data_IF_614198549369
#
_entry.id   IF_614198549369
#
_cell.length_a   1.000
_cell.length_b   1.000
_cell.length_c   1.000
_cell.angle_alpha   90.00
_cell.angle_beta   90.00
_cell.angle_gamma   90.00
#
_symmetry.space_group_name_H-M   'P 1'
#
loop_
_entity.id
_entity.type
_entity.pdbx_description
1 polymer ?
#
# COMPACT_ATOMS: atom_id res chain seq x y z
N UNK A 1 11.65 -1.96 13.61
CA UNK A 1 11.56 -0.74 12.34
C UNK A 1 10.96 0.40 13.50
N UNK A 2 11.10 1.77 13.34
CA UNK A 2 10.42 2.46 14.09
C UNK A 2 8.93 2.91 13.40
N UNK A 3 8.29 3.66 14.03
CA UNK A 3 6.76 4.25 12.99
C UNK A 3 7.60 5.65 12.57
N UNK A 4 7.02 6.21 12.34
CA UNK A 4 6.87 7.96 11.84
C UNK A 4 6.27 8.71 13.25
N UNK A 5 6.55 9.82 13.83
CA UNK A 5 5.98 10.35 14.91
C UNK A 5 4.47 10.72 14.50
N UNK A 6 3.87 10.78 13.82
CA UNK A 6 2.56 10.74 13.32
C UNK A 6 2.12 9.41 13.16
N UNK A 7 2.48 8.98 12.56
CA UNK A 7 1.82 7.24 12.68
C UNK A 7 1.69 6.50 14.13
N UNK A 8 3.02 6.92 14.88
CA UNK A 8 3.04 6.36 16.70
C UNK A 8 1.69 6.95 16.82
N UNK A 9 1.89 8.43 16.95
CA UNK A 9 0.71 9.22 17.56
C UNK A 9 -1.03 8.58 16.79
N UNK A 10 -0.98 8.15 15.87
CA UNK A 10 -2.37 7.64 15.41
C UNK A 10 -2.49 6.27 16.25
N UNK A 11 -1.12 5.51 16.20
CA UNK A 11 -1.48 4.06 17.03
C UNK A 11 -2.46 4.31 18.45
N UNK A 12 -1.67 5.05 18.81
CA UNK A 12 -2.09 5.65 20.09
C UNK A 12 -3.34 6.37 20.56
N UNK A 13 -3.90 7.02 19.79
CA UNK A 13 -5.26 7.42 19.39
C UNK A 13 -5.97 6.35 19.43
N UNK A 14 -5.66 5.37 18.46
CA UNK A 14 -6.86 4.53 17.88
C UNK A 14 -6.77 3.51 19.31
N UNK A 15 -5.85 3.39 20.58
CA UNK A 15 -5.41 2.74 21.35
C UNK A 15 -5.92 3.16 22.24
N UNK A 16 -6.42 4.03 22.89
CA UNK A 16 -7.02 5.33 23.54
C UNK A 16 -8.64 4.72 23.06
N UNK A 17 -8.57 5.14 21.79
CA UNK A 17 -10.15 5.40 21.29
C UNK A 17 -10.98 3.36 21.97
N UNK A 18 -10.12 2.85 21.25
CA UNK A 18 -10.49 1.51 21.24
C UNK A 18 -10.53 1.27 23.02
N UNK A 19 -9.92 1.60 23.93
CA UNK A 19 -9.94 1.26 25.16
C UNK A 19 -11.59 1.73 25.77
N UNK A 20 -11.28 2.87 25.44
CA UNK A 20 -13.05 3.79 25.83
C UNK A 20 -13.92 3.18 25.49
N UNK A 21 -13.70 2.30 24.51
CA UNK A 21 -15.15 1.19 23.85
C UNK A 21 -14.98 -0.28 24.25
N UNK A 22 -14.32 -0.29 25.08
CA UNK A 22 -13.62 -1.60 25.99
C UNK A 22 -12.89 -2.70 25.09
N UNK A 23 -12.22 -2.13 24.24
CA UNK A 23 -11.45 -3.11 23.06
C UNK A 23 -10.08 -3.46 24.11
N UNK A 24 -9.59 -4.90 23.67
CA UNK A 24 -8.52 -5.49 24.24
C UNK A 24 -7.42 -4.96 23.41
N UNK A 25 -6.21 -4.28 23.66
CA UNK A 25 -5.26 -4.19 22.57
C UNK A 25 -4.30 -4.82 23.28
N UNK A 26 -3.46 -5.50 21.86
CA UNK A 26 -2.18 -6.70 22.40
C UNK A 26 -1.45 -6.08 21.22
N UNK A 27 -0.07 -5.96 21.73
CA UNK A 27 1.04 -6.18 21.18
C UNK A 27 1.55 -7.54 20.84
N UNK A 28 1.47 -7.26 19.20
CA UNK A 28 2.24 -8.76 18.58
C UNK A 28 3.27 -8.48 18.17
N UNK A 29 4.34 -9.75 17.69
CA UNK A 29 5.29 -9.51 16.97
C UNK A 29 5.14 -10.71 15.66
N UNK A 30 4.72 -9.98 14.74
CA UNK A 30 4.30 -10.88 13.67
C UNK A 30 5.70 -11.29 12.66
N UNK A 31 5.39 -12.16 12.36
CA UNK A 31 6.43 -12.48 10.79
C UNK A 31 6.03 -11.91 9.63
N UNK A 32 6.78 -11.45 8.57
CA UNK A 32 6.41 -10.59 7.41
C UNK A 32 6.92 -11.72 6.58
N UNK A 33 6.56 -11.69 5.35
CA UNK A 33 6.40 -11.76 3.88
C UNK A 33 6.80 -10.76 2.73
N UNK A 34 7.69 -10.40 2.19
CA UNK A 34 7.98 -9.94 1.02
C UNK A 34 6.47 -10.01 0.35
N UNK A 35 5.46 -8.98 -0.27
CA UNK A 35 4.33 -9.38 -1.56
C UNK A 35 4.93 -10.23 -2.39
N UNK A 36 6.13 -10.25 -3.34
CA UNK A 36 6.42 -10.61 -4.38
C UNK A 36 6.48 -12.26 -3.58
N UNK A 37 7.31 -12.72 -2.82
CA UNK A 37 7.31 -13.98 -2.42
C UNK A 37 5.69 -14.85 -2.51
N UNK A 38 5.37 -14.56 -1.72
CA UNK A 38 3.97 -15.01 -1.70
C UNK A 38 3.79 -14.94 -3.15
N UNK A 39 3.23 -13.86 -4.21
CA UNK A 39 3.49 -13.98 -5.26
C UNK A 39 3.82 -15.32 -6.07
N UNK A 40 5.27 -15.52 -5.64
CA UNK A 40 5.59 -16.38 -6.45
C UNK A 40 5.60 -17.74 -5.68
N UNK A 41 5.00 -18.18 -4.42
CA UNK A 41 4.81 -19.56 -3.75
C UNK A 41 3.16 -19.82 -5.28
N UNK A 42 2.03 -18.77 -5.20
CA UNK A 42 1.13 -19.56 -5.62
C UNK A 42 1.00 -19.16 -7.09
N UNK A 43 2.06 -19.29 -7.78
CA UNK A 43 2.48 -18.48 -9.00
C UNK A 43 1.90 -17.81 -9.67
N UNK A 44 1.54 -16.69 -8.78
CA UNK A 44 0.62 -15.56 -9.41
C UNK A 44 1.15 -14.18 -10.40
N UNK A 45 1.12 -14.58 -11.26
CA UNK A 45 1.88 -13.53 -12.42
C UNK A 45 0.72 -12.22 -13.12
N UNK A 46 -0.72 -12.75 -13.07
CA UNK A 46 -1.26 -11.65 -13.90
C UNK A 46 -2.54 -11.50 -12.45
N UNK A 47 -2.22 -10.23 -12.04
CA UNK A 47 -3.41 -9.59 -11.61
C UNK A 47 -4.06 -8.29 -12.07
N UNK A 48 -5.84 -8.43 -12.00
CA UNK A 48 -6.64 -7.09 -12.13
C UNK A 48 -6.83 -5.83 -11.60
N UNK A 49 -6.72 -6.57 -10.28
CA UNK A 49 -6.72 -5.52 -9.16
C UNK A 49 -5.33 -5.69 -7.76
N UNK A 50 -4.66 -4.63 -7.61
CA UNK A 50 -4.16 -4.75 -6.31
C UNK A 50 -4.45 -3.68 -5.31
N UNK A 51 -5.13 -4.09 -3.79
CA UNK A 51 -5.60 -3.08 -3.29
C UNK A 51 -3.74 -3.11 -2.08
N UNK A 52 -3.88 -2.32 -2.33
CA UNK A 52 -2.76 -1.67 -0.84
C UNK A 52 -3.39 -0.95 0.60
N UNK A 53 -3.44 -1.34 1.59
CA UNK A 53 -3.94 -0.87 2.81
C UNK A 53 -3.20 -1.56 4.13
N UNK A 54 -2.39 -1.31 3.75
CA UNK A 54 -1.39 -1.87 5.34
C UNK A 54 -0.96 -0.76 6.33
N UNK A 55 -2.00 0.12 6.33
CA UNK A 55 -1.81 1.76 7.26
C UNK A 55 -0.52 1.96 7.82
N UNK A 56 -0.28 1.96 6.71
CA UNK A 56 1.46 3.05 6.67
C UNK A 56 3.14 2.61 6.27
N UNK A 57 2.84 1.09 5.68
CA UNK A 57 3.98 0.39 5.17
C UNK A 57 3.66 0.33 3.39
N UNK A 58 2.58 0.98 2.68
CA UNK A 58 2.70 0.63 1.71
C UNK A 58 3.77 0.93 0.55
N UNK A 59 4.28 1.68 0.49
CA UNK A 59 6.02 2.22 -0.50
C UNK A 59 6.51 0.98 -0.31
N UNK A 60 6.81 0.40 0.85
CA UNK A 60 7.90 -1.02 1.17
C UNK A 60 7.02 -2.29 0.34
N UNK A 61 5.28 -1.94 0.55
CA UNK A 61 4.65 -3.60 -0.05
C UNK A 61 5.46 -3.16 -1.67
N UNK A 62 5.03 -2.21 -2.11
CA UNK A 62 5.23 -1.79 -3.57
C UNK A 62 6.81 -2.03 -4.01
N UNK A 63 7.63 -1.80 -3.08
CA UNK A 63 9.16 -1.63 -3.61
C UNK A 63 9.53 -3.51 -3.54
N UNK A 64 8.61 -3.84 -2.77
CA UNK A 64 9.08 -5.53 -2.87
C UNK A 64 8.59 -6.39 -4.13
N UNK A 65 7.98 -5.53 -4.78
CA UNK A 65 7.19 -6.14 -5.81
C UNK A 65 8.51 -5.69 -7.38
N UNK A 66 8.38 -7.14 -8.14
CA UNK A 66 9.03 -6.92 -9.49
C UNK A 66 7.97 -7.16 -10.31
N UNK A 67 7.71 -5.90 -11.14
CA UNK A 67 6.92 -5.40 -11.89
C UNK A 67 7.13 -5.69 -13.16
N UNK A 68 8.48 -6.46 -13.61
CA UNK A 68 9.33 -7.00 -14.95
C UNK A 68 8.58 -8.96 -15.07
N UNK A 69 7.88 -9.27 -13.75
CA UNK A 69 7.78 -10.68 -13.77
C UNK A 69 5.80 -10.85 -13.54
N UNK A 70 5.49 -9.67 -12.84
CA UNK A 70 4.50 -9.44 -12.26
C UNK A 70 3.32 -8.25 -12.76
N UNK A 71 2.49 -9.01 -13.87
CA UNK A 71 1.71 -8.14 -14.15
C UNK A 71 0.67 -7.85 -13.53
N UNK A 72 0.08 -6.04 -13.12
CA UNK A 72 -0.93 -5.78 -12.61
C UNK A 72 -1.75 -5.02 -13.33
N UNK A 73 -2.83 -4.64 -13.68
CA UNK A 73 -3.40 -4.02 -14.33
C UNK A 73 -4.05 -2.52 -13.86
N UNK A 74 -4.14 -2.52 -12.88
CA UNK A 74 -4.66 -1.70 -11.55
C UNK A 74 -4.38 -2.01 -10.16
N UNK A 75 -3.61 -0.85 -9.66
CA UNK A 75 -3.05 -0.77 -8.10
C UNK A 75 -3.78 0.54 -7.74
N UNK A 76 -4.48 0.41 -6.47
CA UNK A 76 -5.06 1.17 -5.66
C UNK A 76 -4.08 1.16 -4.03
N UNK A 77 -3.74 2.32 -4.24
CA UNK A 77 -2.97 2.67 -2.62
C UNK A 77 -3.49 3.59 -2.17
N UNK A 78 -3.71 3.12 -0.56
CA UNK A 78 -4.52 4.08 0.63
C UNK A 78 -3.31 4.76 0.54
N UNK A 79 -3.59 6.19 0.95
CA UNK A 79 -2.80 7.34 1.43
C UNK A 79 -3.08 8.05 2.58
N UNK A 80 -1.95 8.18 3.60
CA UNK A 80 -2.16 8.96 4.20
C UNK A 80 -1.54 10.25 4.08
N UNK A 81 -1.87 11.11 4.76
CA UNK A 81 -1.72 12.59 3.87
C UNK A 81 -0.34 13.33 3.85
N UNK A 82 0.74 12.12 3.87
CA UNK A 82 2.19 12.74 3.57
C UNK A 82 2.71 12.99 2.39
N UNK A 83 2.94 13.58 2.01
CA UNK A 83 3.20 14.35 0.43
C UNK A 83 4.18 13.32 0.26
N UNK A 84 5.16 13.10 0.81
CA UNK A 84 6.33 12.49 0.84
C UNK A 84 6.52 11.34 0.17
N UNK A 85 5.90 10.62 0.99
CA UNK A 85 5.33 9.17 0.60
C UNK A 85 4.59 9.21 -0.86
N UNK A 86 3.55 10.39 -0.81
CA UNK A 86 2.46 9.54 -2.24
C UNK A 86 3.81 10.29 -3.28
N UNK A 87 5.02 11.08 -3.12
CA UNK A 87 5.92 11.25 -4.05
C UNK A 87 6.25 10.38 -4.61
N UNK A 88 7.00 9.24 -3.63
CA UNK A 88 7.60 8.12 -3.46
C UNK A 88 7.20 7.33 -4.42
N UNK A 89 5.49 6.87 -3.93
CA UNK A 89 5.02 5.78 -4.65
C UNK A 89 4.69 6.11 -5.97
N UNK A 90 4.24 7.48 -6.40
CA UNK A 90 4.08 7.90 -7.60
C UNK A 90 5.45 7.49 -8.73
N UNK A 91 6.60 8.52 -8.21
CA UNK A 91 7.86 7.79 -8.70
C UNK A 91 8.02 6.49 -9.01
N UNK A 92 7.86 5.42 -7.92
CA UNK A 92 8.26 4.06 -8.31
C UNK A 92 7.13 3.65 -9.23
N UNK A 93 5.74 4.20 -9.24
CA UNK A 93 4.80 3.09 -10.22
C UNK A 93 5.19 3.86 -11.49
N UNK A 94 5.31 5.08 -11.29
CA UNK A 94 5.62 5.74 -12.98
C UNK A 94 6.87 5.20 -13.93
N UNK A 95 7.96 4.83 -12.96
CA UNK A 95 9.04 4.11 -12.93
C UNK A 95 8.72 2.66 -13.71
N UNK A 96 8.18 1.89 -13.10
CA UNK A 96 7.19 0.79 -13.26
C UNK A 96 5.69 0.75 -14.59
N UNK A 97 5.66 1.86 -15.33
CA UNK A 97 5.00 1.73 -16.61
C UNK A 97 3.46 2.50 -15.81
N UNK A 98 3.22 2.53 -14.90
CA UNK A 98 1.82 2.70 -13.81
C UNK A 98 1.89 4.19 -14.66
N UNK A 99 0.23 4.88 -14.77
CA UNK A 99 -0.10 5.92 -15.10
C UNK A 99 -1.21 6.83 -14.20
N UNK A 100 -1.63 8.05 -14.37
CA UNK A 100 -2.89 8.60 -14.40
C UNK A 100 -3.13 8.11 -12.70
N UNK A 101 -2.45 9.06 -11.96
CA UNK A 101 -2.87 8.94 -10.29
C UNK A 101 -4.44 9.34 -10.53
N UNK A 102 -5.60 8.89 -10.07
CA UNK A 102 -6.93 9.12 -9.96
C UNK A 102 -7.14 8.73 -8.50
N UNK A 103 -7.12 10.29 -7.43
CA UNK A 103 -7.66 10.01 -5.99
C UNK A 103 -9.06 10.00 -5.88
N UNK A 104 -9.71 9.36 -5.12
CA UNK A 104 -11.00 8.98 -4.51
C UNK A 104 -10.52 8.68 -3.30
N UNK A 105 -11.21 10.19 -2.44
CA UNK A 105 -10.78 10.10 -0.75
C UNK A 105 -9.44 9.55 -0.38
N UNK A 106 -9.21 8.52 0.66
CA UNK A 106 -7.93 8.39 0.87
C UNK A 106 -6.97 7.54 -0.35
N UNK A 107 -7.58 7.06 -1.44
CA UNK A 107 -6.90 6.10 -2.19
C UNK A 107 -6.50 6.87 -3.50
N UNK A 108 -5.25 6.23 -3.96
CA UNK A 108 -4.97 7.26 -5.20
C UNK A 108 -4.62 5.15 -6.32
N UNK A 109 -5.49 5.67 -7.48
CA UNK A 109 -5.66 4.17 -8.47
C UNK A 109 -4.70 4.64 -9.45
N UNK A 110 -3.57 3.96 -10.13
CA UNK A 110 -2.92 3.61 -11.20
C UNK A 110 -3.17 2.85 -11.99
N UNK A 111 -2.91 3.16 -12.95
CA UNK A 111 -3.23 2.02 -14.36
C UNK A 111 -2.24 1.76 -15.11
N UNK A 112 -1.89 0.77 -15.56
CA UNK A 112 -1.15 0.49 -17.16
C UNK A 112 -1.68 1.27 -18.12
N UNK A 113 -0.69 1.90 -18.89
CA UNK A 113 -1.27 2.73 -20.08
C UNK A 113 -1.86 1.66 -21.31
N UNK A 114 -1.50 0.32 -21.57
CA UNK A 114 -2.25 -0.01 -22.14
C UNK A 114 -3.92 -0.70 -21.80
N UNK A 115 -3.80 -0.81 -20.54
CA UNK A 115 -5.33 -1.18 -19.53
C UNK A 115 -6.27 -0.10 -20.13
N UNK A 116 -6.03 1.23 -20.76
CA UNK A 116 -6.35 2.25 -20.66
C UNK A 116 -6.65 3.53 -19.39
N UNK A 117 -7.24 4.68 -19.86
CA UNK A 117 -7.94 5.46 -18.21
C UNK A 117 -9.24 5.12 -17.83
N UNK A 118 -8.50 4.95 -16.52
CA UNK A 118 -9.55 4.79 -15.07
C UNK A 118 -10.56 6.25 -15.49
N UNK A 119 -11.04 6.52 -16.24
CA UNK A 119 -12.00 7.74 -16.43
C UNK A 119 -11.44 8.79 -16.88
#
# INVERSE_FOLDING_TARGET
ETFTPEHAQKIESNRKGGMRTGWQVTDLRLHTWRLQSVLDAYHARHIDLLLVSVEGHELQVLQSLDFSITDIKVIQVQIHDDQETIGDISRLLYKAGYRYPNRIGSFLYYSRKDFGTLW
#
